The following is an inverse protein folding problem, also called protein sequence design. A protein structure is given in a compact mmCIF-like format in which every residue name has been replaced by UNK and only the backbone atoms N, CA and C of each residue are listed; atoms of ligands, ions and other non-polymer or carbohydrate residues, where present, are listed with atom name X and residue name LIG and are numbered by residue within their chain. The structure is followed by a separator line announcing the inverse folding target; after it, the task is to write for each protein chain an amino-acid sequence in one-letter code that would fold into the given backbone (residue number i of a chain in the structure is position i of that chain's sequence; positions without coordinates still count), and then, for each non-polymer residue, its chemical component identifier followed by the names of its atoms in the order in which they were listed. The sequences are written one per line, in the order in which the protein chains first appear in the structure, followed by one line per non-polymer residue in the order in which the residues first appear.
data_IF_109899712458
#
_entry.id   IF_109899712458
#
_cell.length_a   1.000
_cell.length_b   1.000
_cell.length_c   1.000
_cell.angle_alpha   90.00
_cell.angle_beta   90.00
_cell.angle_gamma   90.00
#
_symmetry.space_group_name_H-M   'P 1'
#
loop_
_entity.id
_entity.type
_entity.pdbx_description
1 polymer ?
#
# COMPACT_ATOMS: atom_id res chain seq x y z
N UNK A 1 -38.85 61.98 -20.15
CA UNK A 1 -37.63 62.16 -19.23
C UNK A 1 -36.16 61.21 -19.84
N UNK A 2 -35.80 62.09 -20.41
CA UNK A 2 -34.42 61.78 -21.32
C UNK A 2 -32.85 61.43 -20.56
N UNK A 3 -32.89 60.28 -20.35
CA UNK A 3 -31.69 59.78 -19.72
C UNK A 3 -30.24 60.01 -19.96
N UNK A 4 -29.70 60.99 -19.26
CA UNK A 4 -27.85 61.01 -20.44
C UNK A 4 -27.26 59.97 -19.67
N UNK A 5 -26.65 58.96 -20.16
CA UNK A 5 -25.35 58.23 -19.81
C UNK A 5 -24.05 59.07 -20.28
N UNK A 6 -23.58 59.83 -19.06
CA UNK A 6 -22.28 59.98 -18.42
C UNK A 6 -21.28 58.45 -19.12
N UNK A 7 -20.62 59.24 -19.87
CA UNK A 7 -19.27 58.40 -20.28
C UNK A 7 -18.07 58.55 -19.57
N UNK A 8 -17.39 57.97 -18.62
CA UNK A 8 -16.30 58.26 -18.14
C UNK A 8 -14.86 57.55 -18.49
N UNK A 9 -14.61 58.53 -19.17
CA UNK A 9 -13.02 57.77 -19.70
C UNK A 9 -12.07 57.85 -18.89
N UNK A 10 -11.51 56.66 -18.64
CA UNK A 10 -10.51 56.55 -17.83
C UNK A 10 -9.07 56.38 -18.67
N UNK A 11 -8.23 57.35 -18.25
CA UNK A 11 -6.92 57.49 -19.13
C UNK A 11 -6.15 56.70 -18.17
N UNK A 12 -5.20 55.80 -18.70
CA UNK A 12 -4.65 54.99 -18.03
C UNK A 12 -2.96 55.80 -18.26
N UNK A 13 -2.58 56.46 -17.36
CA UNK A 13 -1.06 57.16 -17.16
C UNK A 13 -0.46 55.54 -17.19
N UNK A 14 0.60 54.97 -18.16
CA UNK A 14 1.93 54.24 -18.13
C UNK A 14 3.06 55.10 -17.90
N UNK A 15 3.55 55.25 -16.61
CA UNK A 15 4.90 55.63 -16.18
C UNK A 15 5.50 53.96 -16.75
N UNK A 16 6.80 54.50 -17.50
CA UNK A 16 8.26 53.41 -18.22
C UNK A 16 8.90 53.41 -16.83
N UNK A 17 8.82 52.77 -16.65
CA UNK A 17 10.27 52.38 -15.56
C UNK A 17 11.70 52.36 -16.13
N UNK A 18 12.55 53.11 -16.03
CA UNK A 18 13.88 53.05 -16.91
C UNK A 18 14.64 51.92 -16.07
N UNK A 19 15.17 50.40 -16.61
CA UNK A 19 15.67 49.59 -16.08
C UNK A 19 17.30 50.36 -15.98
N UNK A 20 17.94 50.72 -14.88
CA UNK A 20 19.26 51.20 -14.96
C UNK A 20 20.03 49.32 -14.62
N UNK A 21 21.15 49.44 -15.71
CA UNK A 21 21.85 48.21 -16.12
C UNK A 21 22.37 47.80 -14.71
N UNK A 22 22.27 46.99 -13.99
CA UNK A 22 23.19 46.32 -13.09
C UNK A 22 24.90 45.49 -13.66
N UNK A 23 25.34 46.32 -13.96
CA UNK A 23 26.42 45.97 -14.31
C UNK A 23 26.80 44.32 -13.18
N UNK A 24 26.91 43.14 -13.68
CA UNK A 24 27.19 42.18 -12.77
C UNK A 24 28.64 41.80 -13.06
N UNK A 25 29.78 42.14 -11.75
CA UNK A 25 30.98 42.06 -12.21
C UNK A 25 31.36 40.63 -11.56
N UNK A 26 31.88 39.56 -12.61
CA UNK A 26 32.18 38.15 -11.81
C UNK A 26 32.89 38.33 -11.25
N UNK A 27 32.38 37.79 -10.28
CA UNK A 27 33.04 36.99 -8.69
C UNK A 27 33.66 35.79 -9.20
N UNK A 28 34.96 35.53 -9.65
CA UNK A 28 36.17 34.02 -9.88
C UNK A 28 36.37 33.65 -8.64
N UNK A 29 35.39 32.49 -8.49
CA UNK A 29 35.91 31.96 -7.49
C UNK A 29 36.93 31.13 -7.68
N UNK A 30 37.81 31.73 -6.57
CA UNK A 30 39.12 31.05 -6.15
C UNK A 30 38.89 29.96 -5.57
N UNK A 31 39.63 28.64 -6.08
CA UNK A 31 39.71 27.11 -6.14
C UNK A 31 40.18 27.20 -4.60
N UNK A 32 39.11 26.55 -3.56
CA UNK A 32 39.53 26.30 -2.26
C UNK A 32 40.24 25.01 -2.41
N UNK A 33 41.18 24.80 -1.84
CA UNK A 33 42.06 24.04 -1.97
C UNK A 33 41.75 22.18 -1.09
N UNK A 34 40.67 21.26 -1.74
CA UNK A 34 40.41 19.79 -1.43
C UNK A 34 41.46 19.45 -0.56
N UNK A 35 41.47 18.96 0.50
CA UNK A 35 42.58 18.24 1.08
C UNK A 35 41.68 16.56 1.24
N UNK A 36 42.82 16.26 0.77
CA UNK A 36 42.00 14.64 0.86
C UNK A 36 41.83 13.97 1.88
N UNK A 37 40.66 13.88 2.64
CA UNK A 37 40.88 12.82 3.52
C UNK A 37 41.67 11.45 3.68
N UNK A 38 42.07 11.21 3.82
CA UNK A 38 42.57 9.92 3.38
C UNK A 38 41.09 8.51 4.04
N UNK A 39 41.82 7.61 3.24
CA UNK A 39 41.21 6.34 3.76
C UNK A 39 40.34 6.14 4.67
N UNK A 40 39.30 5.60 4.67
CA UNK A 40 38.73 5.14 5.64
C UNK A 40 38.84 3.81 5.38
N UNK A 41 39.21 3.27 6.14
CA UNK A 41 38.96 1.28 6.54
C UNK A 41 37.15 0.93 6.67
N UNK A 42 37.17 0.54 5.58
CA UNK A 42 36.08 -0.13 5.65
C UNK A 42 35.79 -1.47 6.88
N UNK A 43 35.49 -0.96 8.29
CA UNK A 43 35.22 -1.83 8.69
C UNK A 43 33.90 -2.43 9.26
N UNK A 44 33.62 -3.84 8.32
CA UNK A 44 32.83 -4.41 8.50
C UNK A 44 32.22 -5.21 9.84
N UNK A 45 31.14 -4.45 10.58
CA UNK A 45 30.67 -4.20 11.86
C UNK A 45 29.85 -5.64 12.11
N UNK A 46 30.05 -7.01 12.38
CA UNK A 46 28.93 -7.55 12.76
C UNK A 46 28.00 -7.26 13.68
N UNK A 47 26.92 -7.67 13.57
CA UNK A 47 25.61 -7.10 14.74
C UNK A 47 25.89 -8.07 15.89
N UNK A 48 26.18 -7.43 16.39
CA UNK A 48 26.49 -8.34 17.85
C UNK A 48 25.03 -7.56 18.42
N UNK A 49 24.51 -7.61 19.12
CA UNK A 49 23.78 -7.54 20.28
C UNK A 49 23.91 -6.53 21.23
N UNK A 50 25.07 -5.68 21.38
CA UNK A 50 25.15 -4.45 21.60
C UNK A 50 24.35 -3.74 22.44
N UNK A 51 23.79 -3.68 24.19
CA UNK A 51 23.68 -2.71 25.12
C UNK A 51 22.70 -1.77 24.33
N UNK A 52 21.35 -1.85 24.67
CA UNK A 52 20.73 -0.63 23.95
C UNK A 52 21.07 0.63 24.27
N UNK A 53 21.97 1.23 25.27
CA UNK A 53 22.11 1.90 26.19
C UNK A 53 23.21 3.46 25.16
N UNK A 54 24.14 2.00 24.00
CA UNK A 54 25.47 2.26 23.65
C UNK A 54 25.01 3.01 22.44
N UNK A 55 23.67 2.43 21.78
CA UNK A 55 23.42 3.23 20.41
C UNK A 55 22.82 4.47 20.68
N UNK A 56 21.95 4.64 22.14
CA UNK A 56 21.18 6.08 21.99
C UNK A 56 22.38 7.11 22.28
N UNK A 57 23.52 7.04 22.69
CA UNK A 57 24.48 8.52 22.91
C UNK A 57 24.92 8.38 21.88
N UNK A 58 25.13 7.54 20.82
CA UNK A 58 25.49 7.24 19.13
C UNK A 58 24.61 8.64 18.55
N UNK A 59 23.10 7.89 18.56
CA UNK A 59 21.88 8.74 18.41
C UNK A 59 22.12 10.24 18.57
N UNK A 60 22.38 10.64 19.61
CA UNK A 60 22.39 11.40 20.75
C UNK A 60 23.24 13.00 19.86
N UNK A 61 24.51 11.91 19.63
CA UNK A 61 25.79 13.04 19.06
C UNK A 61 25.18 13.40 17.70
N UNK A 62 24.97 12.75 16.27
CA UNK A 62 23.83 12.91 15.40
C UNK A 62 23.32 13.67 15.26
N UNK A 63 22.20 13.89 16.52
CA UNK A 63 20.98 14.72 16.70
C UNK A 63 21.71 15.83 17.04
N UNK A 64 23.17 16.24 17.98
CA UNK A 64 23.61 17.61 17.77
C UNK A 64 24.32 18.22 16.58
N UNK A 65 24.61 16.87 15.78
CA UNK A 65 25.01 17.56 14.08
C UNK A 65 23.91 17.85 13.56
N UNK A 66 22.88 17.38 13.25
CA UNK A 66 21.68 17.36 13.02
C UNK A 66 20.77 19.10 13.34
N UNK A 67 21.10 19.56 14.76
CA UNK A 67 20.50 20.22 15.12
C UNK A 67 21.70 21.80 15.15
N UNK A 68 22.93 20.98 15.06
CA UNK A 68 24.02 22.62 14.05
C UNK A 68 23.32 22.83 12.64
N UNK A 69 23.67 21.52 12.28
CA UNK A 69 23.14 21.66 10.21
C UNK A 69 21.36 22.61 9.76
N UNK A 70 20.19 21.92 10.87
CA UNK A 70 19.66 22.85 11.15
C UNK A 70 19.45 24.84 11.11
N UNK A 71 20.31 24.71 12.33
CA UNK A 71 20.71 26.03 12.55
C UNK A 71 21.94 26.69 11.48
N UNK A 72 22.84 26.06 10.93
CA UNK A 72 23.18 26.87 9.85
C UNK A 72 22.76 26.98 8.10
N UNK A 73 21.83 26.12 8.10
CA UNK A 73 20.88 26.13 7.23
C UNK A 73 20.02 25.81 6.94
N UNK A 74 18.18 26.70 7.70
CA UNK A 74 16.89 26.23 8.11
C UNK A 74 16.36 25.51 7.16
N UNK A 75 16.40 25.64 5.44
CA UNK A 75 15.92 25.10 4.15
C UNK A 75 16.18 23.81 4.11
N UNK A 76 17.65 23.46 4.70
CA UNK A 76 18.13 21.85 4.13
C UNK A 76 16.54 21.28 4.60
N UNK A 77 16.39 20.08 3.68
CA UNK A 77 15.44 18.97 3.95
C UNK A 77 15.42 18.13 5.04
N UNK A 78 14.74 17.51 5.92
CA UNK A 78 15.20 16.06 6.93
C UNK A 78 15.55 14.95 5.94
N UNK A 79 15.16 15.01 4.94
CA UNK A 79 15.85 13.70 4.00
C UNK A 79 17.26 14.10 3.32
N UNK A 80 17.52 15.72 2.71
CA UNK A 80 18.71 15.83 2.56
C UNK A 80 19.67 15.41 3.98
N UNK A 81 19.28 15.84 4.88
CA UNK A 81 20.45 15.84 6.04
C UNK A 81 20.54 13.82 6.57
N UNK A 82 19.45 13.71 6.52
CA UNK A 82 19.78 12.18 6.60
C UNK A 82 20.68 11.16 5.94
N UNK A 83 20.31 11.40 4.32
CA UNK A 83 21.08 10.71 3.24
C UNK A 83 22.63 11.43 3.48
N UNK A 84 22.95 12.73 3.64
CA UNK A 84 24.02 13.53 3.51
C UNK A 84 25.11 13.17 4.67
N UNK A 85 24.47 13.33 5.52
CA UNK A 85 25.04 13.52 6.66
C UNK A 85 25.51 11.95 7.59
N UNK A 86 24.42 11.61 7.43
CA UNK A 86 23.91 10.36 8.48
C UNK A 86 24.23 8.97 7.71
N UNK A 87 23.95 9.40 6.03
CA UNK A 87 23.64 7.90 5.77
C UNK A 87 22.53 7.11 5.99
N UNK A 88 21.78 7.40 6.44
CA UNK A 88 20.52 6.70 6.89
C UNK A 88 19.14 7.19 6.23
N UNK A 89 17.85 6.20 6.23
CA UNK A 89 16.60 6.57 5.55
C UNK A 89 15.72 8.07 6.45
N UNK A 90 15.37 8.90 5.81
CA UNK A 90 14.55 10.00 6.23
C UNK A 90 13.50 9.53 7.17
N UNK A 91 13.29 8.09 7.45
CA UNK A 91 11.84 7.63 8.06
C UNK A 91 12.67 7.23 9.50
N UNK A 92 14.29 6.82 9.19
CA UNK A 92 15.03 6.25 10.66
C UNK A 92 15.18 7.62 11.37
N UNK A 93 15.81 8.66 10.59
CA UNK A 93 16.27 9.96 11.16
C UNK A 93 14.71 11.02 11.83
N UNK A 94 13.31 10.52 11.36
CA UNK A 94 12.03 10.75 12.07
C UNK A 94 11.83 9.89 13.65
N UNK A 95 12.05 8.90 13.11
CA UNK A 95 12.02 8.01 14.63
C UNK A 95 13.18 8.55 15.64
N UNK A 96 14.28 8.38 15.32
CA UNK A 96 15.76 9.11 15.96
C UNK A 96 14.99 10.40 16.86
N UNK A 97 14.74 11.82 15.90
CA UNK A 97 14.05 12.91 16.39
C UNK A 97 12.72 12.62 17.32
N UNK A 98 11.81 11.71 16.91
CA UNK A 98 10.59 11.22 17.83
C UNK A 98 10.85 10.93 19.18
N UNK A 99 12.28 9.98 19.21
CA UNK A 99 12.99 9.50 20.54
C UNK A 99 13.37 10.02 21.33
N UNK A 100 14.10 10.63 21.09
CA UNK A 100 14.77 12.05 21.81
C UNK A 100 14.10 13.05 21.85
N UNK A 101 12.60 13.95 21.46
CA UNK A 101 11.84 14.90 21.54
C UNK A 101 12.29 16.16 20.67
N UNK A 102 12.78 15.66 19.86
CA UNK A 102 13.31 16.68 18.72
C UNK A 102 12.51 16.99 17.67
N UNK A 103 11.14 16.64 17.94
CA UNK A 103 10.19 16.92 16.76
C UNK A 103 10.12 18.37 16.73
N UNK A 104 9.74 18.82 15.54
CA UNK A 104 8.98 20.23 14.93
C UNK A 104 8.21 20.39 16.33
N UNK A 105 8.09 21.58 16.70
CA UNK A 105 7.14 22.18 17.60
C UNK A 105 5.72 21.98 16.47
N UNK A 106 4.64 21.04 16.99
CA UNK A 106 3.30 21.52 16.17
C UNK A 106 3.14 22.43 16.12
N UNK A 107 2.83 23.21 14.92
CA UNK A 107 2.21 24.54 15.03
C UNK A 107 1.27 24.64 15.74
N UNK A 108 1.09 25.71 16.50
CA UNK A 108 -0.12 26.21 17.55
C UNK A 108 -1.38 26.81 16.33
N UNK A 109 -2.28 26.41 16.98
CA UNK A 109 -3.64 27.07 16.55
C UNK A 109 -3.32 28.61 15.48
N UNK A 110 -2.70 29.50 16.90
CA UNK A 110 -2.20 30.41 16.38
C UNK A 110 -1.26 31.12 15.20
N UNK A 111 -0.46 29.98 14.88
CA UNK A 111 0.38 29.77 14.40
C UNK A 111 0.02 29.38 12.74
N UNK A 112 -1.09 28.35 12.91
CA UNK A 112 -1.53 27.74 11.76
C UNK A 112 -2.34 29.33 11.10
N UNK A 113 -3.68 29.90 11.64
CA UNK A 113 -3.92 30.97 11.80
C UNK A 113 -3.40 31.84 10.82
N UNK A 114 -2.72 32.66 11.29
CA UNK A 114 -1.09 33.59 10.34
C UNK A 114 -0.56 32.97 9.93
N UNK A 115 -0.23 31.62 9.10
CA UNK A 115 0.34 31.33 8.10
C UNK A 115 -0.40 31.16 7.48
N UNK A 116 -1.77 30.87 7.48
CA UNK A 116 -2.90 30.89 6.56
C UNK A 116 -3.50 32.29 6.01
N UNK A 117 -3.34 33.52 6.68
CA UNK A 117 -3.85 35.14 7.02
C UNK A 117 -2.39 35.26 5.40
N UNK A 118 -1.27 35.01 5.76
CA UNK A 118 -0.05 35.31 4.86
C UNK A 118 -0.16 34.52 3.73
N UNK A 119 -0.42 32.92 3.28
CA UNK A 119 -1.26 32.64 2.64
C UNK A 119 -1.99 33.20 1.41
N UNK A 120 -3.31 33.97 2.61
CA UNK A 120 -4.77 34.41 1.46
C UNK A 120 -3.80 36.19 0.88
N UNK A 121 -2.92 36.67 2.15
CA UNK A 121 -2.10 38.09 1.68
C UNK A 121 -1.15 37.73 0.52
N UNK A 122 -0.20 36.79 0.19
CA UNK A 122 0.83 36.53 -1.01
C UNK A 122 -0.25 36.25 -1.62
N UNK A 123 -1.58 35.28 -2.19
CA UNK A 123 -2.07 34.59 -2.78
C UNK A 123 -2.72 36.13 -3.99
N UNK A 124 -3.53 37.01 -3.20
CA UNK A 124 -4.01 38.06 -4.37
C UNK A 124 -2.80 38.63 -4.42
N UNK A 125 -1.55 39.02 -3.67
CA UNK A 125 -0.57 39.83 -4.38
C UNK A 125 -0.05 39.63 -5.95
N UNK A 126 0.03 38.37 -5.96
CA UNK A 126 0.96 37.36 -7.06
C UNK A 126 -0.04 36.58 -7.89
N UNK A 127 -0.91 36.39 -7.28
CA UNK A 127 -2.17 34.57 -8.26
C UNK A 127 -1.27 33.73 -8.47
N UNK A 128 0.16 33.17 -8.45
CA UNK A 128 0.96 32.18 -8.80
C UNK A 128 1.69 31.71 -7.88
N UNK A 129 1.71 31.59 -6.36
CA UNK A 129 2.22 31.01 -4.97
C UNK A 129 1.89 29.69 -5.92
N UNK A 130 3.06 28.68 -5.73
CA UNK A 130 3.32 27.16 -5.86
C UNK A 130 2.82 26.58 -4.11
N UNK A 131 1.78 25.79 -3.81
CA UNK A 131 2.02 25.52 -3.21
C UNK A 131 3.03 24.49 -2.64
N UNK A 132 3.41 23.79 -3.10
CA UNK A 132 5.20 23.35 -2.85
C UNK A 132 6.17 24.30 -2.08
N UNK A 133 6.12 25.44 -2.49
CA UNK A 133 7.31 26.53 -2.21
C UNK A 133 6.43 27.05 -1.14
N UNK A 134 5.31 27.18 -0.77
CA UNK A 134 4.91 27.86 -0.01
C UNK A 134 5.20 26.90 1.59
N UNK A 135 5.02 25.68 1.04
CA UNK A 135 4.56 24.70 2.41
C UNK A 135 6.29 25.00 2.71
N UNK A 136 7.16 24.23 2.05
CA UNK A 136 8.65 24.48 2.18
C UNK A 136 8.79 25.64 2.77
N UNK A 137 8.82 26.79 2.52
CA UNK A 137 9.15 28.46 3.47
C UNK A 137 8.48 27.87 4.94
N UNK A 138 7.06 27.22 5.00
CA UNK A 138 6.84 27.45 6.67
C UNK A 138 7.20 26.10 7.09
N UNK A 139 7.91 24.82 6.74
CA UNK A 139 8.57 23.64 7.05
C UNK A 139 7.39 22.86 7.24
N UNK A 140 6.54 23.04 6.31
CA UNK A 140 5.06 21.94 6.62
C UNK A 140 5.36 20.97 5.40
N UNK A 141 4.41 20.29 5.05
CA UNK A 141 3.93 18.90 4.41
C UNK A 141 3.13 19.64 3.51
N UNK A 142 2.99 19.71 2.18
CA UNK A 142 1.72 19.74 0.99
C UNK A 142 0.30 19.23 1.42
N UNK A 143 0.35 18.40 2.00
CA UNK A 143 -0.91 17.71 2.60
C UNK A 143 -1.20 18.07 3.60
N UNK A 144 -0.45 19.00 4.84
CA UNK A 144 -1.14 19.96 5.86
C UNK A 144 -1.37 20.93 5.92
N UNK A 145 -0.69 21.74 4.23
CA UNK A 145 -0.93 22.90 4.00
C UNK A 145 -2.42 22.62 2.80
N UNK A 146 -2.60 21.99 2.86
CA UNK A 146 -3.95 21.37 1.94
C UNK A 146 -4.65 21.26 2.71
N UNK A 147 -4.77 20.28 4.10
CA UNK A 147 -5.56 20.09 5.18
C UNK A 147 -6.36 21.79 5.57
N UNK A 148 -4.80 22.46 6.11
CA UNK A 148 -5.49 23.77 6.51
C UNK A 148 -6.40 24.34 6.12
N UNK A 149 -6.08 25.01 4.53
CA UNK A 149 -6.55 25.31 3.29
C UNK A 149 -7.98 24.96 3.05
N UNK A 150 -8.72 23.61 3.47
CA UNK A 150 -9.96 23.29 3.79
C UNK A 150 -10.59 23.60 4.85
N UNK A 151 -9.84 23.52 6.01
CA UNK A 151 -10.27 23.85 7.47
C UNK A 151 -10.54 25.43 7.65
N UNK A 152 -10.12 26.46 6.88
CA UNK A 152 -10.33 27.50 6.06
C UNK A 152 -11.14 28.23 5.67
N UNK A 153 -11.65 26.72 4.64
CA UNK A 153 -12.57 27.09 3.73
C UNK A 153 -11.83 27.49 2.45
N UNK A 154 -10.01 27.69 2.08
CA UNK A 154 -9.64 28.49 1.12
C UNK A 154 -9.78 27.56 -0.12
N UNK A 155 -9.83 26.31 0.15
CA UNK A 155 -9.67 25.44 -0.78
C UNK A 155 -11.26 25.38 -1.29
N UNK A 156 -12.23 25.72 -1.19
CA UNK A 156 -13.29 25.91 -1.63
C UNK A 156 -13.35 26.57 -3.36
N UNK A 157 -11.88 27.40 -3.34
CA UNK A 157 -11.86 28.19 -5.37
C UNK A 157 -10.68 27.69 -6.07
N UNK A 158 -10.23 26.57 -5.79
CA UNK A 158 -9.19 25.93 -6.38
C UNK A 158 -9.67 24.54 -7.04
N UNK A 159 -10.65 23.93 -6.50
CA UNK A 159 -10.98 22.40 -6.90
C UNK A 159 -12.50 22.40 -7.08
N UNK A 160 -12.98 23.22 -7.07
CA UNK A 160 -14.65 23.47 -7.53
C UNK A 160 -14.59 24.26 -8.27
N UNK A 161 -14.51 23.45 -9.77
CA UNK A 161 -15.06 24.14 -10.65
C UNK A 161 -16.82 24.51 -10.23
N UNK A 162 -16.84 26.14 -10.20
CA UNK A 162 -18.34 26.73 -10.04
C UNK A 162 -19.00 25.43 -10.14
N UNK A 163 -20.52 25.58 -9.14
CA UNK A 163 -21.49 24.19 -9.33
C UNK A 163 -22.53 24.60 -10.31
N UNK A 164 -22.24 25.46 -10.92
CA UNK A 164 -23.17 25.91 -12.59
C UNK A 164 -21.96 25.33 -13.67
N UNK A 165 -20.97 25.45 -13.33
CA UNK A 165 -19.27 24.80 -14.42
C UNK A 165 -20.13 23.17 -14.18
N UNK A 166 -19.79 22.37 -12.78
CA UNK A 166 -20.15 20.93 -13.15
C UNK A 166 -21.42 21.02 -13.71
N UNK A 167 -23.04 21.43 -12.99
CA UNK A 167 -23.59 20.98 -13.83
C UNK A 167 -24.00 21.05 -15.31
N UNK A 168 -23.41 21.99 -15.75
CA UNK A 168 -23.17 22.37 -17.37
C UNK A 168 -22.86 20.97 -17.67
N UNK A 169 -21.52 20.94 -17.19
CA UNK A 169 -20.15 19.83 -17.86
C UNK A 169 -21.05 18.43 -17.27
N UNK A 170 -22.10 18.27 -16.33
CA UNK A 170 -23.09 17.06 -16.29
C UNK A 170 -24.54 16.83 -17.45
N UNK A 171 -25.08 18.30 -17.69
CA UNK A 171 -25.58 18.66 -18.93
C UNK A 171 -25.37 17.49 -19.98
N UNK A 172 -24.34 18.88 -20.66
CA UNK A 172 -23.51 18.44 -21.94
C UNK A 172 -23.07 17.06 -21.89
N UNK A 173 -22.57 15.89 -20.75
CA UNK A 173 -22.04 14.40 -20.66
C UNK A 173 -23.60 13.74 -20.53
N UNK A 174 -24.70 14.26 -20.20
CA UNK A 174 -26.08 13.34 -20.46
C UNK A 174 -26.26 13.60 -22.07
N UNK A 175 -26.56 14.42 -22.82
CA UNK A 175 -26.57 15.20 -23.81
C UNK A 175 -25.24 13.85 -24.81
N UNK A 176 -24.10 14.03 -24.95
CA UNK A 176 -23.45 12.74 -25.39
C UNK A 176 -23.73 11.41 -25.24
N UNK A 177 -24.23 11.11 -23.99
CA UNK A 177 -24.61 9.72 -23.28
C UNK A 177 -25.80 9.44 -23.96
N UNK A 178 -26.66 10.38 -24.57
CA UNK A 178 -27.86 10.05 -24.90
C UNK A 178 -27.66 9.99 -26.76
N UNK A 179 -26.83 10.81 -27.03
CA UNK A 179 -26.50 10.86 -28.20
C UNK A 179 -25.91 9.13 -29.04
N UNK A 180 -24.98 8.86 -27.91
CA UNK A 180 -23.70 7.96 -28.10
C UNK A 180 -23.50 7.07 -26.84
N UNK A 181 -24.89 6.07 -26.59
CA UNK A 181 -24.76 5.23 -26.08
C UNK A 181 -23.34 4.58 -25.38
N UNK A 182 -22.42 4.39 -26.55
CA UNK A 182 -21.33 3.11 -26.36
C UNK A 182 -19.87 3.85 -25.73
N UNK A 183 -20.41 5.58 -25.48
CA UNK A 183 -18.71 6.21 -25.44
C UNK A 183 -19.01 5.84 -23.84
N UNK A 184 -17.05 5.61 -23.89
CA UNK A 184 -16.86 5.54 -22.41
C UNK A 184 -16.66 6.95 -21.41
N UNK A 185 -17.30 6.47 -20.38
CA UNK A 185 -16.73 8.00 -19.61
C UNK A 185 -15.47 8.53 -19.81
N UNK A 186 -14.15 7.64 -19.63
CA UNK A 186 -13.36 8.53 -19.87
C UNK A 186 -12.93 8.91 -20.98
N UNK A 187 -13.89 8.98 -21.94
CA UNK A 187 -13.46 9.58 -23.78
C UNK A 187 -14.48 10.85 -23.45
N UNK A 188 -15.73 10.78 -22.34
CA UNK A 188 -16.28 12.34 -22.05
C UNK A 188 -15.68 13.07 -21.88
N UNK A 189 -14.80 12.47 -20.40
CA UNK A 189 -14.30 13.11 -19.42
C UNK A 189 -12.89 13.94 -20.10
N UNK A 190 -12.28 13.37 -20.89
CA UNK A 190 -11.13 13.77 -21.99
C UNK A 190 -11.45 14.76 -23.09
N UNK A 191 -12.77 15.17 -23.66
CA UNK A 191 -13.20 16.12 -24.14
C UNK A 191 -13.73 17.32 -23.33
N UNK A 192 -13.90 17.34 -21.91
CA UNK A 192 -13.65 18.34 -21.33
C UNK A 192 -12.35 18.99 -20.32
N UNK A 193 -11.66 17.91 -20.79
CA UNK A 193 -10.16 18.23 -20.38
C UNK A 193 -10.12 17.72 -18.69
N UNK A 194 -11.42 17.05 -18.33
CA UNK A 194 -11.18 16.58 -16.55
C UNK A 194 -10.35 15.18 -16.16
N UNK A 195 -10.20 14.91 -15.48
CA UNK A 195 -10.09 13.36 -15.34
C UNK A 195 -11.12 12.83 -15.25
N UNK A 196 -10.97 11.37 -15.53
CA UNK A 196 -12.20 10.66 -15.48
C UNK A 196 -12.65 9.98 -13.82
N UNK A 197 -12.09 10.15 -12.73
CA UNK A 197 -12.25 10.12 -11.38
C UNK A 197 -12.93 11.59 -10.99
N UNK A 198 -12.73 12.56 -11.38
CA UNK A 198 -13.30 13.52 -11.12
C UNK A 198 -14.44 13.79 -11.90
N UNK A 199 -14.48 13.18 -12.98
CA UNK A 199 -16.12 13.33 -13.91
C UNK A 199 -17.05 12.12 -12.88
N UNK A 200 -16.64 10.85 -12.74
CA UNK A 200 -17.06 9.96 -11.30
C UNK A 200 -17.54 10.71 -10.16
N UNK A 201 -16.54 11.72 -9.75
CA UNK A 201 -16.87 12.23 -8.30
C UNK A 201 -17.87 13.42 -8.43
N UNK A 202 -18.32 13.69 -9.45
CA UNK A 202 -18.92 15.14 -9.98
C UNK A 202 -20.36 14.52 -9.87
N UNK A 203 -20.45 13.20 -10.78
CA UNK A 203 -21.93 12.40 -11.00
C UNK A 203 -22.05 12.14 -10.07
N UNK A 204 -21.35 11.32 -8.27
CA UNK A 204 -21.95 10.84 -7.42
C UNK A 204 -22.08 12.10 -5.92
N UNK A 205 -21.71 13.24 -6.36
CA UNK A 205 -22.02 14.68 -5.57
C UNK A 205 -23.31 14.90 -6.28
N UNK A 206 -23.78 15.10 -7.53
CA UNK A 206 -24.79 15.44 -7.70
C UNK A 206 -26.17 14.55 -8.09
N UNK A 207 -25.94 13.44 -7.10
CA UNK A 207 -26.35 12.22 -7.18
C UNK A 207 -27.36 11.40 -8.33
N UNK A 208 -25.77 11.62 -9.17
CA UNK A 208 -26.13 10.52 -10.56
C UNK A 208 -25.58 9.24 -10.10
N UNK A 209 -26.62 8.34 -9.74
CA UNK A 209 -26.39 6.90 -9.54
C UNK A 209 -24.97 6.56 -10.40
N UNK A 210 -24.00 6.40 -10.23
CA UNK A 210 -23.21 5.83 -11.23
C UNK A 210 -23.73 4.41 -11.56
N UNK A 211 -24.20 4.17 -12.56
CA UNK A 211 -24.96 2.68 -13.10
C UNK A 211 -23.79 1.63 -12.70
N UNK A 212 -23.34 1.29 -11.70
CA UNK A 212 -21.97 0.38 -11.61
C UNK A 212 -22.59 -0.25 -13.19
N UNK A 213 -20.91 -0.76 -13.82
CA UNK A 213 -21.39 -0.80 -15.08
C UNK A 213 -21.45 -2.73 -14.73
N UNK A 214 -21.22 -2.64 -13.75
CA UNK A 214 -21.26 -4.20 -13.07
C UNK A 214 -22.28 -4.44 -11.86
N UNK A 215 -23.25 -3.78 -11.46
CA UNK A 215 -24.19 -4.18 -10.57
C UNK A 215 -25.35 -4.75 -11.11
N UNK A 216 -24.57 -6.20 -11.12
CA UNK A 216 -25.70 -7.53 -11.83
C UNK A 216 -26.71 -7.08 -10.47
N UNK A 217 -27.92 -7.51 -11.16
CA UNK A 217 -29.20 -7.58 -10.62
C UNK A 217 -29.15 -8.58 -10.03
N UNK A 218 -29.91 -8.69 -8.37
CA UNK A 218 -30.00 -9.37 -7.47
C UNK A 218 -30.42 -11.30 -8.34
N UNK A 219 -31.33 -11.24 -9.10
CA UNK A 219 -30.89 -12.49 -9.68
C UNK A 219 -30.61 -13.50 -10.38
N UNK A 220 -29.72 -12.58 -11.43
CA UNK A 220 -28.29 -12.85 -12.21
C UNK A 220 -27.00 -13.07 -11.11
N UNK A 221 -26.93 -12.38 -9.91
CA UNK A 221 -25.78 -12.50 -8.66
C UNK A 221 -26.46 -13.68 -8.40
N UNK A 222 -27.96 -14.34 -8.49
CA UNK A 222 -28.11 -15.47 -7.90
C UNK A 222 -27.63 -16.50 -8.28
N UNK A 223 -28.22 -16.47 -10.08
CA UNK A 223 -28.20 -17.43 -10.90
C UNK A 223 -26.46 -17.55 -11.12
N UNK A 224 -25.64 -16.89 -11.30
CA UNK A 224 -24.18 -16.81 -11.25
C UNK A 224 -23.90 -17.75 -10.39
N UNK A 225 -23.81 -17.54 -9.14
CA UNK A 225 -23.43 -18.22 -7.74
C UNK A 225 -24.33 -19.92 -8.22
N UNK A 226 -25.35 -20.27 -8.47
CA UNK A 226 -26.19 -21.53 -8.37
C UNK A 226 -25.38 -21.70 -9.43
N UNK A 227 -24.85 -21.23 -10.62
CA UNK A 227 -23.99 -21.75 -11.99
C UNK A 227 -22.32 -22.64 -11.57
N UNK A 228 -22.08 -21.44 -10.58
CA UNK A 228 -20.53 -21.72 -9.57
C UNK A 228 -20.60 -23.03 -9.08
N UNK A 229 -21.69 -23.41 -8.05
CA UNK A 229 -21.98 -24.15 -7.34
C UNK A 229 -21.96 -25.53 -8.01
N UNK A 230 -22.68 -25.42 -9.10
CA UNK A 230 -22.67 -27.04 -10.17
C UNK A 230 -21.57 -27.17 -10.56
N UNK A 231 -20.45 -25.89 -11.60
CA UNK A 231 -19.38 -26.44 -11.40
C UNK A 231 -18.57 -27.09 -10.64
N UNK A 232 -18.33 -26.90 -9.59
CA UNK A 232 -17.86 -27.09 -8.67
C UNK A 232 -18.24 -28.83 -8.02
N UNK A 233 -19.20 -29.01 -7.85
CA UNK A 233 -19.90 -30.41 -7.66
C UNK A 233 -19.36 -31.38 -8.79
N UNK A 234 -19.60 -30.54 -10.43
CA UNK A 234 -18.72 -31.54 -10.80
C UNK A 234 -17.31 -31.92 -10.80
N UNK A 235 -16.83 -32.80 -11.67
CA UNK A 235 -15.30 -33.18 -11.43
C UNK A 235 -14.12 -32.14 -11.98
N UNK A 236 -15.08 -30.89 -12.32
CA UNK A 236 -14.30 -30.09 -12.45
C UNK A 236 -13.53 -29.34 -11.14
N UNK A 237 -13.15 -29.97 -9.78
CA UNK A 237 -12.63 -29.20 -9.13
C UNK A 237 -11.15 -29.01 -8.96
N UNK A 238 -10.44 -29.27 -10.26
CA UNK A 238 -9.79 -28.80 -10.71
C UNK A 238 -9.14 -27.53 -10.90
N UNK A 239 -10.56 -26.57 -11.09
CA UNK A 239 -10.15 -25.76 -12.11
C UNK A 239 -10.48 -24.65 -11.17
N UNK A 240 -9.19 -23.27 -11.32
CA UNK A 240 -9.05 -22.25 -10.27
C UNK A 240 -10.26 -21.39 -10.46
N UNK A 241 -10.73 -20.94 -9.08
CA UNK A 241 -11.40 -19.80 -9.22
C UNK A 241 -11.59 -18.31 -10.38
N UNK A 242 -10.41 -18.43 -11.16
CA UNK A 242 -9.90 -18.03 -11.82
C UNK A 242 -10.53 -18.18 -13.32
N UNK A 243 -10.24 -19.21 -14.11
CA UNK A 243 -10.93 -20.15 -15.12
C UNK A 243 -12.18 -20.11 -14.81
N UNK A 244 -13.02 -20.37 -13.76
CA UNK A 244 -14.64 -20.31 -13.49
C UNK A 244 -15.27 -18.78 -13.63
N UNK A 245 -14.88 -18.01 -12.68
CA UNK A 245 -14.82 -16.85 -13.44
C UNK A 245 -14.75 -16.53 -14.34
N UNK A 246 -13.92 -16.71 -15.49
CA UNK A 246 -14.21 -16.60 -17.14
C UNK A 246 -15.12 -17.20 -17.56
N UNK A 247 -14.94 -18.42 -17.64
CA UNK A 247 -16.26 -19.94 -17.96
C UNK A 247 -18.03 -18.94 -17.37
N UNK A 248 -18.16 -18.14 -16.39
CA UNK A 248 -18.97 -17.50 -15.90
C UNK A 248 -19.27 -15.82 -16.72
N UNK A 249 -18.34 -15.50 -16.87
CA UNK A 249 -18.15 -14.32 -17.91
C UNK A 249 -18.23 -13.19 -16.62
N UNK A 250 -17.36 -13.12 -15.79
CA UNK A 250 -17.59 -12.23 -14.42
C UNK A 250 -15.71 -12.13 -14.44
N UNK A 251 -15.85 -10.51 -13.64
CA UNK A 251 -14.64 -10.63 -13.14
C UNK A 251 -14.34 -11.34 -11.89
N UNK A 252 -13.20 -11.68 -11.78
CA UNK A 252 -12.58 -12.63 -10.48
C UNK A 252 -12.95 -12.00 -9.04
N UNK A 253 -12.69 -10.65 -9.33
CA UNK A 253 -12.61 -10.29 -7.46
C UNK A 253 -14.37 -9.91 -7.11
N UNK A 254 -14.87 -9.62 -8.54
CA UNK A 254 -17.08 -9.96 -8.11
C UNK A 254 -17.01 -11.93 -7.61
N UNK A 255 -16.48 -12.54 -8.41
CA UNK A 255 -16.76 -13.59 -7.36
C UNK A 255 -16.55 -13.87 -6.23
N UNK A 256 -15.18 -13.62 -6.11
CA UNK A 256 -14.56 -13.74 -4.55
C UNK A 256 -15.37 -13.09 -3.47
N UNK A 257 -15.74 -11.77 -3.83
CA UNK A 257 -16.98 -11.21 -3.36
C UNK A 257 -18.58 -11.43 -2.75
N UNK A 258 -18.74 -11.91 -4.09
CA UNK A 258 -20.20 -12.77 -3.91
C UNK A 258 -20.10 -14.11 -3.73
N UNK A 259 -18.72 -14.83 -3.49
CA UNK A 259 -18.55 -15.99 -2.68
C UNK A 259 -18.88 -15.80 -1.16
N UNK A 260 -17.80 -14.77 -0.95
CA UNK A 260 -17.88 -14.45 0.78
C UNK A 260 -19.43 -13.95 1.09
N UNK A 261 -20.29 -12.99 0.70
CA UNK A 261 -21.30 -12.89 0.82
C UNK A 261 -22.37 -13.91 0.99
N UNK A 262 -22.36 -14.80 0.28
CA UNK A 262 -23.04 -16.26 0.14
C UNK A 262 -22.72 -17.15 1.32
N UNK A 263 -21.57 -17.10 2.05
CA UNK A 263 -20.68 -17.68 2.89
C UNK A 263 -20.22 -19.25 1.99
N UNK A 264 -19.52 -18.57 0.95
CA UNK A 264 -19.09 -19.85 0.25
C UNK A 264 -17.74 -19.57 0.43
N UNK A 265 -16.89 -20.40 1.23
CA UNK A 265 -15.23 -20.14 1.92
C UNK A 265 -14.48 -20.41 0.39
N UNK A 266 -13.55 -19.15 0.56
CA UNK A 266 -12.43 -19.44 -0.58
C UNK A 266 -11.90 -20.92 -0.40
N UNK A 267 -11.42 -21.43 -1.74
CA UNK A 267 -11.10 -22.55 -2.09
C UNK A 267 -9.79 -22.17 -2.12
N UNK A 268 -9.06 -23.12 -0.60
CA UNK A 268 -7.35 -23.44 -0.58
C UNK A 268 -6.88 -24.09 -1.73
N UNK A 269 -6.41 -22.89 -2.45
CA UNK A 269 -5.31 -24.27 -3.96
C UNK A 269 -4.67 -25.38 -3.54
N UNK A 270 -4.21 -25.24 -2.06
CA UNK A 270 -3.62 -26.69 -1.83
C UNK A 270 -3.91 -26.92 -0.39
N UNK A 271 -4.14 -28.41 -0.41
CA UNK A 271 -4.40 -28.67 0.90
C UNK A 271 -3.27 -28.72 1.49
N UNK A 272 -2.83 -28.67 2.94
CA UNK A 272 -1.77 -29.00 3.56
C UNK A 272 -0.93 -30.19 3.42
N UNK A 273 -1.55 -31.17 3.27
CA UNK A 273 -0.86 -32.59 2.52
C UNK A 273 -0.12 -32.19 1.08
N UNK A 274 -0.80 -31.37 0.08
CA UNK A 274 0.08 -30.91 -1.16
C UNK A 274 0.82 -29.60 -0.88
N UNK A 275 0.62 -28.67 -0.17
CA UNK A 275 1.57 -27.97 0.49
C UNK A 275 3.06 -28.71 1.09
N UNK A 276 2.53 -29.77 1.49
CA UNK A 276 4.05 -30.52 2.52
C UNK A 276 4.29 -31.51 0.94
N UNK A 277 3.59 -32.12 -0.07
CA UNK A 277 4.34 -32.38 -1.19
C UNK A 277 4.96 -31.80 -2.11
N UNK A 278 4.87 -30.58 -2.10
CA UNK A 278 5.38 -29.37 -2.58
C UNK A 278 6.99 -29.16 -2.14
N UNK A 279 6.78 -28.48 -0.62
CA UNK A 279 7.74 -28.17 -0.07
C UNK A 279 8.66 -29.89 -0.29
N UNK A 280 8.24 -31.10 0.05
CA UNK A 280 9.49 -31.80 -0.30
C UNK A 280 9.73 -32.00 -1.61
N UNK A 281 9.11 -31.82 -2.53
CA UNK A 281 10.10 -31.96 -3.83
C UNK A 281 10.53 -30.33 -4.42
N UNK A 282 10.53 -29.21 -3.39
CA UNK A 282 11.27 -28.07 -3.47
C UNK A 282 12.31 -28.41 -2.48
N UNK A 283 12.68 -28.88 -1.39
CA UNK A 283 14.05 -29.05 -0.42
C UNK A 283 14.81 -30.33 -1.75
N UNK A 284 13.97 -31.57 -2.02
CA UNK A 284 14.61 -32.44 -2.77
C UNK A 284 15.62 -31.53 -4.02
N UNK A 285 14.75 -30.77 -4.70
CA UNK A 285 15.54 -29.75 -6.27
C UNK A 285 16.37 -29.10 -5.53
N UNK A 286 16.38 -28.03 -4.08
CA UNK A 286 17.30 -27.50 -3.77
C UNK A 286 18.41 -27.88 -3.44
N UNK A 287 18.26 -29.38 -2.67
CA UNK A 287 19.44 -30.12 -2.01
C UNK A 287 20.22 -30.92 -3.70
N UNK A 288 19.62 -30.65 -4.79
CA UNK A 288 20.52 -31.27 -6.06
C UNK A 288 21.05 -29.97 -6.79
N UNK A 289 20.41 -29.11 -6.50
CA UNK A 289 20.88 -27.69 -7.49
C UNK A 289 21.09 -26.73 -6.31
N UNK A 290 21.81 -26.36 -5.66
CA UNK A 290 21.91 -24.98 -4.64
C UNK A 290 21.16 -24.15 -5.17
N UNK A 291 22.79 -23.73 -6.59
CA UNK A 291 22.47 -22.50 -7.17
C UNK A 291 21.13 -21.92 -7.78
N UNK A 292 20.04 -22.66 -7.88
CA UNK A 292 18.93 -22.77 -7.96
C UNK A 292 17.92 -21.66 -7.15
N UNK A 293 18.08 -20.22 -7.75
CA UNK A 293 17.07 -19.39 -7.30
C UNK A 293 15.20 -19.79 -7.27
N UNK A 294 14.76 -19.42 -5.50
CA UNK A 294 13.52 -19.92 -5.28
C UNK A 294 12.33 -19.35 -6.55
N UNK A 295 12.53 -18.62 -7.18
CA UNK A 295 11.84 -18.03 -7.95
C UNK A 295 12.08 -19.09 -9.30
N UNK A 296 13.00 -19.84 -10.03
CA UNK A 296 13.07 -20.66 -10.53
C UNK A 296 12.48 -22.01 -10.23
N UNK A 297 12.76 -22.58 -8.90
CA UNK A 297 12.04 -23.55 -8.23
C UNK A 297 10.79 -23.52 -8.06
N UNK A 298 10.00 -22.06 -7.67
CA UNK A 298 8.65 -21.90 -7.83
C UNK A 298 7.76 -22.47 -9.29
N UNK A 299 8.59 -21.46 -10.64
CA UNK A 299 8.44 -21.60 -11.60
C UNK A 299 8.14 -23.36 -12.12
N UNK A 300 8.83 -23.98 -11.69
CA UNK A 300 9.17 -25.41 -12.08
C UNK A 300 8.36 -26.34 -11.14
N UNK A 301 7.52 -25.77 -10.01
CA UNK A 301 6.89 -26.65 -9.26
C UNK A 301 5.56 -25.68 -9.71
N UNK A 302 5.42 -25.04 -10.25
CA UNK A 302 3.84 -24.43 -10.44
C UNK A 302 2.62 -23.38 -9.56
N UNK A 303 4.01 -22.86 -8.70
CA UNK A 303 3.00 -22.14 -7.61
C UNK A 303 3.91 -20.30 -7.35
N UNK A 304 3.31 -19.83 -6.88
CA UNK A 304 3.33 -18.39 -6.70
C UNK A 304 4.82 -18.17 -5.77
N UNK A 305 5.80 -17.72 -6.20
CA UNK A 305 6.78 -17.50 -5.01
C UNK A 305 6.59 -17.54 -3.42
N UNK A 306 5.79 -16.50 -3.63
CA UNK A 306 5.38 -16.15 -2.08
C UNK A 306 4.68 -16.75 -1.58
N UNK A 307 4.06 -17.46 -1.71
CA UNK A 307 3.20 -18.85 -1.29
C UNK A 307 4.06 -19.94 -0.82
N UNK A 308 5.44 -20.53 -1.50
CA UNK A 308 6.53 -21.04 -0.99
C UNK A 308 7.39 -20.53 -0.41
N UNK A 309 7.69 -19.16 -0.29
CA UNK A 309 8.79 -18.66 1.11
C UNK A 309 7.58 -18.95 2.48
N UNK A 310 6.06 -18.30 2.16
CA UNK A 310 5.39 -17.88 3.18
C UNK A 310 5.06 -19.85 4.34
N UNK A 311 4.92 -20.61 3.04
CA UNK A 311 5.22 -22.39 3.24
C UNK A 311 6.44 -22.77 3.98
N UNK A 312 7.18 -22.41 3.50
CA UNK A 312 9.03 -22.87 4.01
C UNK A 312 9.04 -22.46 5.43
N UNK A 313 8.64 -20.80 5.39
CA UNK A 313 8.53 -20.64 6.67
C UNK A 313 7.79 -21.34 7.61
N UNK A 314 6.47 -21.41 7.26
CA UNK A 314 5.73 -21.84 8.43
C UNK A 314 6.11 -23.45 8.47
N UNK A 315 6.57 -23.63 7.74
CA UNK A 315 7.35 -25.49 7.88
C UNK A 315 8.67 -25.23 8.95
N UNK A 316 9.49 -24.76 8.40
CA UNK A 316 10.86 -24.42 8.91
C UNK A 316 9.88 -24.11 10.90
N UNK A 317 9.17 -23.21 11.15
CA UNK A 317 8.89 -22.71 12.33
C UNK A 317 8.36 -23.82 13.04
N UNK A 318 7.40 -24.97 12.30
CA UNK A 318 7.01 -26.30 12.84
C UNK A 318 7.67 -27.23 13.30
N UNK A 319 8.84 -27.60 12.71
CA UNK A 319 10.53 -28.29 13.10
C UNK A 319 10.90 -27.63 14.45
N UNK A 320 11.05 -26.47 14.10
CA UNK A 320 11.78 -25.94 15.50
C UNK A 320 10.68 -26.37 16.68
N UNK A 321 9.61 -26.27 17.09
CA UNK A 321 8.70 -26.30 17.65
C UNK A 321 8.79 -28.13 18.57
N UNK A 322 8.66 -29.23 16.91
CA UNK A 322 8.86 -30.47 17.50
C UNK A 322 9.99 -30.77 18.12
N UNK A 323 10.94 -30.54 17.37
CA UNK A 323 12.66 -31.00 18.47
C UNK A 323 12.67 -30.18 19.66
N UNK A 324 11.94 -28.85 19.61
CA UNK A 324 12.41 -28.16 21.19
C UNK A 324 11.32 -28.72 22.21
N UNK A 325 10.85 -29.85 22.43
CA UNK A 325 9.92 -29.81 23.61
C UNK A 325 10.11 -31.41 23.77
N UNK A 326 10.68 -31.96 23.18
CA UNK A 326 10.98 -33.57 23.63
C UNK A 326 11.96 -33.85 24.86
N UNK A 327 12.55 -32.70 25.17
CA UNK A 327 13.81 -32.75 25.67
C UNK A 327 13.80 -32.09 27.14
N UNK A 328 13.01 -32.20 27.71
CA UNK A 328 12.71 -31.58 29.01
C UNK A 328 11.54 -32.32 30.19
N UNK A 329 11.26 -33.69 30.19
CA UNK A 329 10.83 -34.49 30.67
C UNK A 329 11.37 -35.16 31.48
N UNK A 330 12.58 -35.79 31.22
CA UNK A 330 13.23 -37.05 31.21
C UNK A 330 14.04 -36.72 32.69
N UNK A 331 14.20 -35.78 33.52
CA UNK A 331 14.63 -35.62 34.69
C UNK A 331 13.94 -35.74 36.04
N UNK A 332 13.29 -36.74 35.94
CA UNK A 332 12.32 -37.04 36.92
C UNK A 332 12.02 -38.65 37.40
N UNK A 333 13.23 -39.31 38.00
CA UNK A 333 12.65 -40.57 38.91
C UNK A 333 13.19 -41.93 37.98
N UNK A 334 14.61 -42.35 37.83
CA UNK A 334 14.92 -43.53 38.27
C UNK A 334 15.06 -43.93 39.47
N UNK A 335 14.18 -44.49 39.79
CA UNK A 335 13.63 -45.50 41.09
C UNK A 335 13.81 -47.19 40.12
N UNK A 336 14.83 -47.80 40.75
CA UNK A 336 15.16 -49.20 40.33
C UNK A 336 14.11 -50.12 41.16
N UNK A 337 13.50 -50.56 39.62
CA UNK A 337 13.11 -51.83 40.54
C UNK A 337 13.09 -53.52 39.66
N UNK A 338 14.20 -53.84 39.44
CA UNK A 338 14.14 -55.17 39.29
C UNK A 338 12.92 -55.91 39.12
N UNK A 339 12.72 -56.44 38.01
CA UNK A 339 11.37 -57.87 38.31
C UNK A 339 11.68 -58.64 36.55
N UNK A 340 12.34 -59.67 37.00
CA UNK A 340 12.76 -60.17 36.08
C UNK A 340 11.83 -61.27 35.76
N UNK A 341 11.95 -62.50 34.33
CA UNK A 341 11.05 -63.28 33.84
C UNK A 341 10.08 -63.26 32.87
N UNK A 342 10.05 -63.21 31.36
CA UNK A 342 10.45 -64.36 30.77
C UNK A 342 9.07 -64.80 30.44
N UNK A 343 8.82 -65.68 29.09
CA UNK A 343 7.46 -66.11 28.68
C UNK A 343 6.71 -64.73 28.28
N UNK A 344 6.04 -64.49 27.09
CA UNK A 344 5.49 -65.88 26.35
C UNK A 344 5.77 -65.50 24.57
N UNK A 345 5.83 -66.65 23.89
CA UNK A 345 5.79 -66.61 22.57
C UNK A 345 4.29 -66.47 21.96
N UNK A 346 4.10 -66.46 21.01
CA UNK A 346 3.20 -66.55 19.91
C UNK A 346 1.71 -66.61 19.99
N UNK A 347 0.90 -66.14 19.55
CA UNK A 347 -0.21 -66.51 18.49
C UNK A 347 -1.03 -65.52 18.95
N UNK A 348 -1.94 -65.13 17.39
CA UNK A 348 -2.73 -64.93 16.41
C UNK A 348 -3.05 -64.39 15.23
N UNK A 349 -2.61 -65.32 14.09
CA UNK A 349 -3.05 -65.83 12.98
C UNK A 349 -4.50 -66.02 13.36
N UNK A 350 -5.34 -65.47 12.21
CA UNK A 350 -7.07 -66.08 12.06
C UNK A 350 -8.25 -65.18 12.69
N UNK A 351 -9.13 -65.02 11.48
CA UNK A 351 -10.58 -65.50 11.79
C UNK A 351 -11.22 -63.71 12.27
N UNK A 352 -11.97 -63.17 11.11
CA UNK A 352 -13.57 -62.60 11.18
C UNK A 352 -13.82 -62.71 9.19
N UNK A 353 -14.40 -63.73 9.42
CA UNK A 353 -14.97 -64.52 7.84
C UNK A 353 -16.11 -63.45 8.29
N UNK A 354 -16.57 -63.49 6.87
CA UNK A 354 -18.06 -63.15 6.00
C UNK A 354 -19.57 -62.88 7.50
N UNK A 355 -20.08 -61.72 7.06
CA UNK A 355 -21.39 -61.97 7.41
C UNK A 355 -22.08 -61.15 5.85
N UNK A 356 -22.49 -61.95 5.02
CA UNK A 356 -23.64 -62.15 4.31
C UNK A 356 -24.66 -61.66 5.11
N UNK A 357 -25.62 -60.83 5.16
CA UNK A 357 -27.25 -60.86 4.92
C UNK A 357 -27.78 -60.29 3.82
N UNK A 358 -28.89 -60.95 2.84
CA UNK A 358 -29.41 -61.01 2.20
C UNK A 358 -30.85 -59.89 2.77
N UNK A 359 -31.51 -59.71 1.79
CA UNK A 359 -32.69 -59.99 2.38
C UNK A 359 -33.16 -57.94 2.61
N UNK A 360 -34.10 -57.33 2.26
CA UNK A 360 -35.27 -57.51 1.27
C UNK A 360 -35.97 -55.96 1.07
N UNK A 361 -36.19 -55.59 0.03
CA UNK A 361 -38.22 -55.66 -0.26
C UNK A 361 -38.23 -54.32 -1.13
N UNK A 362 -39.05 -54.48 -2.22
CA UNK A 362 -40.13 -53.53 -3.06
C UNK A 362 -40.96 -53.05 -2.07
N UNK A 363 -41.89 -51.89 -2.35
CA UNK A 363 -41.95 -51.81 -4.10
C UNK A 363 -42.48 -50.16 -4.18
N UNK A 364 -42.74 -49.61 -5.57
CA UNK A 364 -43.66 -49.05 -6.31
C UNK A 364 -44.19 -48.16 -5.18
N UNK A 365 -44.21 -47.11 -6.01
CA UNK A 365 -45.26 -46.13 -6.27
C UNK A 365 -45.11 -45.17 -6.79
#
# INVERSE_FOLDING_TARGET
MKDQLKQVKFEIKTEETQLDEVKIEAIVEDELPIQKTDSFEEECFEEEELNSNFQDDKILKKLKIYKKAKQSNPHLSDAYIAKTLFRINEHTLYNWKKKFGIQKKRHSPTDISKIMQLYVAMKERTSKINDDDFADEFGICRQTLFKWKNDFGLEKALTFHNDKEIQTILKNYHKIKSKCPDIRDYEIAKKFGIDSKTLLRWKKQCGYKSKQINSYKPDEKFEIIRQYKELIKGKDFALHDYELAKKLNIHRTTLMRWKSEFGLKSRKLYSDKDKNKILQKYYKLKKRQPELSETKIAKQLSVNRRSLKKWKTEFDNRQTFEHGNSGKDDAISSHDEETSEEDVLAQSNAHISEKETSEESSPEM
#
